data_IF_980639343474
#
_entry.id   IF_980639343474
#
_cell.length_a   1.000
_cell.length_b   1.000
_cell.length_c   1.000
_cell.angle_alpha   90.00
_cell.angle_beta   90.00
_cell.angle_gamma   90.00
#
_symmetry.space_group_name_H-M   'P 1'
#
loop_
_entity.id
_entity.type
_entity.pdbx_description
1 polymer ?
#
# COMPACT_ATOMS: atom_id res chain seq x y z
N UNK A 1 -16.30 12.70 -16.39
CA UNK A 1 -15.38 12.95 -15.77
C UNK A 1 -14.75 11.42 -14.98
N UNK A 2 -13.73 11.05 -15.48
CA UNK A 2 -13.15 9.83 -14.85
C UNK A 2 -12.45 9.82 -13.05
N UNK A 3 -12.81 8.93 -12.20
CA UNK A 3 -12.00 9.42 -10.96
C UNK A 3 -10.63 9.72 -10.62
N UNK A 4 -10.36 10.40 -9.97
CA UNK A 4 -8.86 10.90 -9.22
C UNK A 4 -8.13 9.54 -8.63
N UNK A 5 -6.87 9.65 -9.04
CA UNK A 5 -5.69 8.82 -7.96
C UNK A 5 -6.43 8.53 -6.34
N UNK A 6 -7.06 10.22 -6.01
CA UNK A 6 -7.22 10.00 -4.51
C UNK A 6 -8.43 8.75 -4.49
N UNK A 7 -9.49 9.00 -5.03
CA UNK A 7 -10.63 8.24 -5.12
C UNK A 7 -10.50 6.91 -4.92
N UNK A 8 -10.12 6.67 -6.76
CA UNK A 8 -9.29 5.05 -7.02
C UNK A 8 -8.81 4.61 -5.78
N UNK A 9 -7.94 5.28 -4.89
CA UNK A 9 -7.15 4.46 -4.19
C UNK A 9 -7.90 4.70 -2.97
N UNK A 10 -8.87 5.03 -2.59
CA UNK A 10 -10.09 5.01 -0.71
C UNK A 10 -11.14 3.83 -1.81
N UNK A 11 -11.49 4.13 -2.76
CA UNK A 11 -12.11 2.41 -3.47
C UNK A 11 -11.32 1.20 -2.96
N UNK A 12 -10.17 1.20 -3.85
CA UNK A 12 -9.62 0.02 -3.28
C UNK A 12 -9.24 -0.17 -1.52
N UNK A 13 -9.34 1.14 -0.64
CA UNK A 13 -9.24 0.20 0.54
C UNK A 13 -10.68 -0.29 0.83
N UNK A 14 -12.18 0.00 0.42
CA UNK A 14 -12.94 -0.12 0.62
C UNK A 14 -13.57 -1.66 -0.18
N UNK A 15 -12.83 -1.87 -1.53
CA UNK A 15 -12.98 -3.45 -1.78
C UNK A 15 -11.73 -3.94 -0.54
N UNK A 16 -10.96 -3.68 -0.66
CA UNK A 16 -10.07 -4.48 0.61
C UNK A 16 -10.91 -4.93 2.09
N UNK A 17 -11.35 -3.63 2.79
CA UNK A 17 -12.22 -4.14 3.74
C UNK A 17 -13.39 -5.11 3.44
N UNK A 18 -14.05 -4.52 2.04
CA UNK A 18 -15.30 -6.00 1.48
C UNK A 18 -14.73 -7.35 1.63
N UNK A 19 -13.42 -7.01 1.41
CA UNK A 19 -13.01 -8.80 1.04
C UNK A 19 -12.81 -9.07 2.51
N UNK A 20 -11.86 -8.78 3.46
CA UNK A 20 -11.92 -9.05 5.02
C UNK A 20 -13.42 -9.53 5.39
N UNK A 21 -14.45 -8.90 5.24
CA UNK A 21 -15.26 -9.11 5.72
C UNK A 21 -16.25 -9.95 5.36
N UNK A 22 -16.18 -10.35 4.05
CA UNK A 22 -16.26 -11.60 3.77
C UNK A 22 -15.66 -13.10 3.80
N UNK A 23 -14.71 -12.76 4.12
CA UNK A 23 -13.32 -14.05 4.81
C UNK A 23 -14.08 -14.17 6.15
N UNK A 24 -13.62 -13.24 7.25
CA UNK A 24 -15.06 -13.32 8.16
C UNK A 24 -16.29 -13.82 8.33
N UNK A 25 -17.14 -14.00 7.71
CA UNK A 25 -17.86 -14.28 7.14
C UNK A 25 -17.99 -15.78 7.19
N UNK A 26 -17.09 -16.22 6.33
CA UNK A 26 -16.96 -17.70 5.58
C UNK A 26 -16.41 -18.08 7.11
N UNK A 27 -15.47 -17.54 8.25
CA UNK A 27 -15.21 -18.04 9.01
C UNK A 27 -16.31 -18.51 9.93
N UNK A 28 -16.98 -17.46 10.48
CA UNK A 28 -18.41 -17.77 11.28
C UNK A 28 -19.08 -19.10 10.90
N UNK A 29 -19.22 -18.90 9.44
CA UNK A 29 -20.21 -20.10 8.86
C UNK A 29 -19.47 -21.35 9.65
N UNK A 30 -18.23 -21.52 9.06
CA UNK A 30 -17.60 -22.52 9.39
C UNK A 30 -17.69 -22.95 10.68
N UNK A 31 -17.70 -22.12 11.47
CA UNK A 31 -17.65 -22.09 12.90
C UNK A 31 -19.25 -22.80 13.49
N UNK A 32 -20.13 -21.73 12.79
CA UNK A 32 -21.11 -22.63 12.80
C UNK A 32 -21.57 -23.92 12.56
N UNK A 33 -21.34 -23.94 11.48
CA UNK A 33 -21.94 -25.88 10.43
C UNK A 33 -21.00 -26.41 11.53
N UNK A 34 -19.57 -26.87 12.19
CA UNK A 34 -19.00 -27.26 12.87
C UNK A 34 -19.84 -27.91 14.79
N UNK A 35 -20.91 -26.49 14.96
CA UNK A 35 -21.32 -26.85 16.28
C UNK A 35 -22.79 -27.51 16.02
N UNK A 36 -23.44 -27.33 14.54
CA UNK A 36 -24.37 -27.55 14.45
C UNK A 36 -25.25 -29.12 14.69
N UNK A 37 -23.69 -30.05 14.39
CA UNK A 37 -24.08 -31.44 14.62
C UNK A 37 -24.40 -31.53 15.97
N UNK A 38 -24.52 -30.81 16.98
CA UNK A 38 -24.92 -30.98 18.11
C UNK A 38 -26.44 -30.09 18.34
N UNK A 39 -27.26 -29.71 17.32
CA UNK A 39 -28.54 -29.37 17.28
C UNK A 39 -29.72 -30.24 16.85
N UNK A 40 -30.46 -30.08 17.19
CA UNK A 40 -31.93 -30.88 16.54
C UNK A 40 -32.71 -30.12 15.52
N UNK A 41 -31.82 -30.76 13.94
CA UNK A 41 -32.06 -30.36 12.58
C UNK A 41 -31.04 -30.06 11.58
N UNK A 42 -31.07 -29.83 10.39
CA UNK A 42 -30.17 -30.07 9.30
C UNK A 42 -30.07 -28.81 8.97
N UNK A 43 -29.30 -27.58 9.61
CA UNK A 43 -28.67 -25.77 9.02
C UNK A 43 -27.85 -26.26 8.24
N UNK A 44 -27.47 -27.51 7.69
CA UNK A 44 -26.14 -27.47 6.38
C UNK A 44 -26.29 -26.91 5.44
N UNK A 45 -27.54 -27.46 5.09
CA UNK A 45 -27.54 -26.73 3.59
C UNK A 45 -27.79 -24.27 3.60
N UNK A 46 -28.20 -24.08 4.91
CA UNK A 46 -27.91 -22.78 4.96
C UNK A 46 -26.90 -22.13 4.77
N UNK A 47 -25.90 -23.23 5.89
CA UNK A 47 -23.86 -22.47 5.88
C UNK A 47 -23.86 -23.04 4.45
N UNK A 48 -24.04 -24.04 3.94
CA UNK A 48 -23.41 -24.19 2.32
C UNK A 48 -23.95 -23.04 0.89
N UNK A 49 -25.13 -22.62 1.04
CA UNK A 49 -25.46 -21.30 0.39
C UNK A 49 -24.89 -20.22 1.00
N UNK A 50 -24.76 -19.70 2.18
CA UNK A 50 -23.94 -18.51 2.54
C UNK A 50 -22.66 -18.40 1.62
N UNK A 51 -21.75 -19.81 2.23
CA UNK A 51 -20.66 -19.95 1.52
C UNK A 51 -20.07 -19.97 0.10
N UNK A 52 -21.55 -20.36 -1.05
CA UNK A 52 -21.35 -20.10 -2.79
C UNK A 52 -21.65 -18.81 -2.80
N UNK A 53 -22.98 -17.92 -2.09
CA UNK A 53 -22.96 -16.64 -2.23
C UNK A 53 -22.01 -15.59 -1.81
N UNK A 54 -20.96 -15.90 -0.57
CA UNK A 54 -19.86 -15.35 -0.50
C UNK A 54 -18.57 -15.50 -1.18
N UNK A 55 -18.44 -16.92 -1.92
CA UNK A 55 -17.24 -16.82 -2.78
C UNK A 55 -18.28 -16.21 -4.36
N UNK A 56 -18.73 -16.16 -4.60
CA UNK A 56 -20.00 -15.11 -5.63
C UNK A 56 -19.17 -13.77 -5.29
N UNK A 57 -19.65 -13.24 -4.21
CA UNK A 57 -19.45 -11.92 -3.80
C UNK A 57 -18.15 -11.30 -3.90
N UNK A 58 -17.02 -12.46 -3.75
CA UNK A 58 -15.52 -12.37 -3.67
C UNK A 58 -15.21 -12.10 -4.84
N UNK A 59 -15.57 -12.83 -5.57
CA UNK A 59 -15.06 -12.57 -7.47
C UNK A 59 -15.09 -11.18 -7.93
N UNK A 60 -16.57 -10.80 -7.66
CA UNK A 60 -16.82 -9.57 -7.51
C UNK A 60 -16.08 -8.22 -6.97
N UNK A 61 -15.76 -8.81 -5.67
CA UNK A 61 -14.65 -7.53 -5.13
C UNK A 61 -13.39 -7.63 -5.63
N UNK A 62 -12.96 -9.02 -6.37
CA UNK A 62 -11.57 -9.17 -6.69
C UNK A 62 -11.79 -8.28 -8.28
N UNK A 63 -13.12 -8.85 -8.90
CA UNK A 63 -12.94 -7.79 -10.90
C UNK A 63 -12.90 -6.47 -10.42
N UNK A 64 -13.54 -5.99 -9.54
CA UNK A 64 -13.76 -4.43 -9.07
C UNK A 64 -12.44 -3.83 -8.87
N UNK A 65 -11.32 -4.90 -7.51
CA UNK A 65 -10.22 -4.32 -7.09
C UNK A 65 -9.55 -4.37 -8.59
N UNK A 66 -9.24 -5.35 -9.91
CA UNK A 66 -8.27 -5.32 -10.73
C UNK A 66 -8.79 -4.39 -11.98
N UNK A 67 -10.26 -3.81 -11.90
CA UNK A 67 -10.78 -2.54 -12.50
C UNK A 67 -10.46 -1.30 -12.25
N UNK A 68 -10.39 -1.07 -10.78
CA UNK A 68 -9.74 0.40 -9.71
C UNK A 68 -8.71 -0.08 -10.38
N UNK A 69 -7.12 -0.49 -10.43
CA UNK A 69 -5.96 -0.66 -10.49
C UNK A 69 -5.81 -0.70 -11.60
N UNK A 70 -6.45 -1.30 -12.73
CA UNK A 70 -6.22 -0.85 -14.27
C UNK A 70 -6.28 0.45 -14.24
N UNK A 71 -7.60 1.04 -14.07
CA UNK A 71 -7.97 2.58 -13.64
C UNK A 71 -6.79 3.52 -13.19
N UNK A 72 -6.35 3.33 -12.26
CA UNK A 72 -5.17 3.69 -11.63
C UNK A 72 -3.56 4.05 -12.72
N UNK A 73 -3.67 2.73 -12.72
CA UNK A 73 -2.59 2.76 -13.71
C UNK A 73 -2.44 3.35 -14.79
N UNK A 74 -3.88 4.01 -15.72
CA UNK A 74 -3.97 4.91 -16.65
C UNK A 74 -3.60 6.34 -16.40
N UNK A 75 -3.39 6.75 -14.92
CA UNK A 75 -3.19 8.27 -14.59
C UNK A 75 -1.68 8.19 -14.62
N UNK A 76 -1.45 9.56 -15.36
CA UNK A 76 -0.19 9.57 -15.32
C UNK A 76 0.19 10.54 -14.28
N UNK A 77 1.97 10.20 -13.60
CA UNK A 77 1.85 10.87 -12.38
C UNK A 77 2.26 12.36 -12.32
N UNK A 78 1.34 13.21 -11.35
CA UNK A 78 1.59 14.60 -11.38
C UNK A 78 3.48 14.87 -10.59
N UNK A 79 4.22 15.54 -11.62
CA UNK A 79 5.63 15.48 -11.28
C UNK A 79 6.13 16.53 -10.44
N UNK A 80 4.63 17.58 -10.34
CA UNK A 80 4.95 18.95 -9.36
C UNK A 80 4.39 18.26 -8.12
N UNK A 81 3.68 17.92 -7.81
CA UNK A 81 2.94 16.41 -6.96
C UNK A 81 4.32 15.70 -6.35
N UNK A 82 4.91 15.16 -6.98
CA UNK A 82 6.13 13.78 -6.64
C UNK A 82 6.92 14.81 -6.31
N UNK A 83 7.48 15.93 -6.75
CA UNK A 83 8.98 16.88 -6.47
C UNK A 83 8.34 17.21 -4.83
N UNK A 84 6.85 17.81 -4.48
CA UNK A 84 6.72 18.70 -3.15
C UNK A 84 6.59 17.76 -2.42
N UNK A 85 6.04 15.89 -2.44
CA UNK A 85 6.24 15.01 -1.59
C UNK A 85 7.60 14.66 -0.97
N UNK A 86 8.54 14.33 -2.24
CA UNK A 86 10.02 14.33 -1.94
C UNK A 86 10.62 15.61 -1.00
N UNK A 87 10.10 17.08 -1.49
CA UNK A 87 10.55 17.58 -0.58
C UNK A 87 10.12 17.71 0.89
N UNK A 88 9.36 17.47 1.10
CA UNK A 88 8.44 17.07 2.51
C UNK A 88 8.94 15.87 2.94
N UNK A 89 9.63 14.74 2.17
CA UNK A 89 9.92 13.84 2.69
C UNK A 89 11.22 14.30 3.43
N UNK A 90 11.91 14.85 2.86
CA UNK A 90 13.06 15.38 3.15
C UNK A 90 13.50 15.80 4.61
N UNK A 91 12.04 16.73 4.67
CA UNK A 91 11.76 17.35 6.54
C UNK A 91 11.86 16.30 7.68
N UNK A 92 10.78 15.08 7.01
CA UNK A 92 10.59 13.87 8.11
C UNK A 92 11.67 12.95 8.32
N UNK A 93 12.47 12.72 7.22
CA UNK A 93 13.67 11.39 7.38
C UNK A 93 15.06 11.81 7.20
N UNK A 94 15.28 13.12 7.63
CA UNK A 94 16.62 13.77 7.77
C UNK A 94 17.20 13.64 6.84
N UNK A 95 18.06 12.72 7.05
CA UNK A 95 19.19 12.19 5.75
C UNK A 95 19.17 11.43 4.27
N UNK A 96 19.74 11.86 3.12
CA UNK A 96 18.96 11.62 1.94
C UNK A 96 19.36 10.16 1.54
N UNK A 97 19.86 9.80 2.31
CA UNK A 97 20.23 8.30 2.30
C UNK A 97 18.69 7.21 3.48
N UNK A 98 18.42 8.27 4.62
CA UNK A 98 16.66 7.68 5.15
C UNK A 98 16.09 7.88 4.00
N UNK A 99 15.70 9.09 3.78
CA UNK A 99 15.05 9.51 2.76
C UNK A 99 14.47 8.21 1.63
N UNK A 100 15.63 8.04 1.24
CA UNK A 100 15.57 6.58 -0.05
C UNK A 100 15.42 5.17 0.19
N UNK A 101 16.13 5.11 1.16
CA UNK A 101 15.83 4.04 2.20
C UNK A 101 13.80 3.69 2.29
N UNK A 102 13.65 5.01 2.76
CA UNK A 102 12.02 4.80 2.96
C UNK A 102 10.99 4.72 1.71
N UNK A 103 11.32 5.83 0.85
CA UNK A 103 10.80 5.33 -0.41
C UNK A 103 10.99 4.10 -1.52
N UNK A 104 12.10 3.74 -1.13
CA UNK A 104 13.12 2.39 -1.78
C UNK A 104 11.53 1.02 -0.99
N UNK A 105 11.32 1.52 0.23
CA UNK A 105 10.78 0.41 0.97
C UNK A 105 9.11 0.30 0.83
N UNK A 106 8.48 1.65 0.85
CA UNK A 106 7.18 2.01 0.06
C UNK A 106 7.03 1.31 -1.32
N UNK A 107 8.16 1.70 -2.19
CA UNK A 107 7.75 1.19 -3.74
C UNK A 107 7.96 -0.26 -3.85
N UNK A 108 8.56 -0.87 -2.61
CA UNK A 108 8.38 -2.29 -3.05
C UNK A 108 7.26 -2.86 -2.51
N UNK A 109 6.08 -2.46 -1.91
CA UNK A 109 5.13 -2.70 -1.83
C UNK A 109 3.72 -2.94 -2.66
N UNK A 110 4.49 -2.27 -3.90
CA UNK A 110 3.49 -2.17 -5.18
C UNK A 110 4.18 -2.78 -6.22
N UNK A 111 3.14 -3.75 -6.95
CA UNK A 111 3.49 -4.07 -8.27
C UNK A 111 4.81 -3.22 -9.46
N UNK A 112 5.34 -3.62 -9.97
CA UNK A 112 6.09 -3.15 -11.04
C UNK A 112 5.59 -2.35 -11.86
N UNK A 113 6.06 -0.92 -12.24
CA UNK A 113 4.72 -0.31 -13.44
C UNK A 113 3.72 0.19 -12.45
N UNK A 114 2.96 -0.39 -11.64
CA UNK A 114 1.57 -0.09 -11.36
C UNK A 114 1.73 1.35 -10.93
N UNK A 115 0.79 2.56 -10.79
CA UNK A 115 0.48 3.81 -10.38
C UNK A 115 1.34 4.33 -9.35
N UNK A 116 1.02 3.51 -8.24
CA UNK A 116 2.24 3.50 -7.00
C UNK A 116 3.50 3.65 -6.66
N UNK A 117 3.90 2.65 -7.60
CA UNK A 117 5.10 2.28 -8.11
C UNK A 117 5.82 3.36 -8.93
N UNK A 118 4.94 3.46 -9.77
CA UNK A 118 5.80 4.88 -10.66
C UNK A 118 5.95 6.45 -10.03
N UNK A 119 4.51 6.51 -8.87
CA UNK A 119 4.34 7.95 -7.93
C UNK A 119 5.96 7.37 -7.12
N UNK A 120 6.29 6.56 -6.24
CA UNK A 120 7.48 6.37 -5.64
C UNK A 120 8.58 6.40 -6.34
N UNK A 121 9.11 5.96 -7.35
CA UNK A 121 10.15 6.35 -8.83
C UNK A 121 9.97 7.39 -8.88
N UNK A 122 9.03 8.20 -9.30
CA UNK A 122 9.15 10.01 -9.19
C UNK A 122 9.29 10.64 -8.25
N UNK A 123 9.52 10.24 -6.88
CA UNK A 123 9.77 10.62 -5.79
C UNK A 123 10.94 10.41 -5.43
N UNK A 124 11.71 9.16 -5.58
CA UNK A 124 13.26 8.73 -5.68
C UNK A 124 13.97 9.36 -6.59
N UNK A 125 13.49 9.92 -7.96
CA UNK A 125 13.90 10.30 -8.64
C UNK A 125 14.25 11.96 -8.38
N UNK A 126 12.95 12.42 -8.08
CA UNK A 126 13.41 13.87 -7.37
C UNK A 126 14.18 14.36 -5.95
N UNK A 127 13.84 12.88 -5.63
CA UNK A 127 15.16 13.23 -4.47
C UNK A 127 16.41 13.01 -4.42
N UNK A 128 16.96 12.11 -5.21
CA UNK A 128 18.02 12.10 -5.95
C UNK A 128 18.55 13.23 -6.48
N UNK A 129 17.42 14.29 -7.49
CA UNK A 129 17.75 15.70 -8.44
C UNK A 129 18.32 16.54 -7.28
N UNK A 130 17.38 16.67 -6.29
CA UNK A 130 17.91 17.63 -5.35
C UNK A 130 19.40 17.31 -4.50
N UNK A 131 19.68 16.31 -3.75
CA UNK A 131 20.97 15.81 -3.62
C UNK A 131 22.06 16.21 -4.37
N UNK A 132 22.37 16.15 -6.22
CA UNK A 132 22.87 16.30 -7.35
C UNK A 132 23.07 18.27 -7.15
N UNK A 133 21.68 18.75 -7.21
CA UNK A 133 21.50 20.43 -6.71
C UNK A 133 22.24 21.02 -6.05
N UNK A 134 22.30 20.25 -4.33
CA UNK A 134 22.41 20.78 -3.32
C UNK A 134 22.38 19.70 -1.93
N UNK A 135 24.06 19.08 -2.52
CA UNK A 135 24.83 17.88 -1.85
C UNK A 135 24.63 18.06 -0.57
N UNK A 136 24.11 17.55 0.25
CA UNK A 136 24.10 17.57 1.39
C UNK A 136 25.48 17.58 2.26
N UNK A 137 25.86 18.21 2.78
CA UNK A 137 27.17 18.53 3.61
C UNK A 137 27.98 17.45 4.03
N UNK A 138 28.89 16.82 3.27
CA UNK A 138 30.00 15.43 4.07
C UNK A 138 29.89 15.45 6.00
N UNK A 139 29.34 15.14 6.17
CA UNK A 139 29.54 15.39 7.54
C UNK A 139 30.59 15.12 8.26
N UNK A 140 31.10 16.44 8.64
CA UNK A 140 32.53 16.90 8.93
C UNK A 140 33.28 15.75 9.80
N UNK A 141 34.29 14.98 9.14
CA UNK A 141 34.88 14.27 9.99
C UNK A 141 35.21 14.25 11.92
N UNK A 142 34.38 13.61 12.14
CA UNK A 142 34.17 13.29 13.82
C UNK A 142 35.80 13.79 14.53
N UNK A 143 35.77 15.13 14.83
CA UNK A 143 36.86 15.82 15.67
C UNK A 143 37.27 14.64 15.82
N UNK A 144 38.56 14.42 15.31
CA UNK A 144 39.80 13.22 16.29
C UNK A 144 40.31 14.13 17.78
N UNK A 145 38.89 13.58 19.12
CA UNK A 145 40.02 13.98 20.12
C UNK A 145 40.94 13.41 20.60
N UNK A 146 42.11 14.35 20.35
CA UNK A 146 43.48 14.05 20.50
C UNK A 146 43.72 12.89 21.86
N UNK A 147 44.17 11.59 21.85
CA UNK A 147 45.04 11.16 22.71
C UNK A 147 46.19 12.17 22.62
N UNK A 148 46.49 12.98 23.86
CA UNK A 148 47.80 13.14 24.78
C UNK A 148 47.78 12.22 25.79
N UNK A 149 48.03 11.83 25.75
CA UNK A 149 49.26 10.87 27.01
C UNK A 149 50.71 11.58 26.81
N UNK A 150 51.52 11.88 27.61
CA UNK A 150 52.47 12.34 28.26
C UNK A 150 52.32 12.86 29.18
#
# INVERSE_FOLDING_TARGET
MGLTAKELTELSKHTAKARRNLDNLLDFVDLMNNDVDKLDGDITPAGEQIKKLSNEMSKHVDEIKTLIDTQLDKIPIDLEETKDAASKLGLYHGTVHQVISYADTEKSKYKENSYWWRYWVSILDNVMQQEIENPSKPIGKGKQFLEKRN
#
